data_IF_450644881239
#
_entry.id   IF_450644881239
#
_cell.length_a   1.000
_cell.length_b   1.000
_cell.length_c   1.000
_cell.angle_alpha   90.00
_cell.angle_beta   90.00
_cell.angle_gamma   90.00
#
_symmetry.space_group_name_H-M   'P 1'
#
loop_
_entity.id
_entity.type
_entity.pdbx_description
1 polymer ?
#
# COMPACT_ATOMS: atom_id res chain seq x y z
N UNK A 1 10.49 16.89 -22.33
CA UNK A 1 9.92 16.64 -23.34
C UNK A 1 10.79 16.52 -24.51
N UNK A 2 11.46 17.47 -24.41
CA UNK A 2 12.77 17.54 -25.43
C UNK A 2 13.94 16.50 -25.35
N UNK A 3 14.16 16.16 -24.13
CA UNK A 3 14.86 15.02 -24.36
C UNK A 3 14.46 13.41 -24.50
N UNK A 4 12.97 13.35 -24.50
CA UNK A 4 12.18 12.10 -25.40
C UNK A 4 12.19 12.44 -26.74
N UNK A 5 12.13 13.69 -27.25
CA UNK A 5 11.83 13.44 -28.97
C UNK A 5 13.55 13.19 -29.04
N UNK A 6 14.69 13.75 -28.57
CA UNK A 6 15.32 13.16 -28.94
C UNK A 6 16.00 11.73 -29.04
N UNK A 7 15.68 11.53 -27.99
CA UNK A 7 15.73 10.12 -28.13
C UNK A 7 15.14 9.11 -29.20
N UNK A 8 13.29 9.80 -29.49
CA UNK A 8 13.05 9.00 -30.43
C UNK A 8 13.06 9.39 -31.80
N UNK A 9 13.94 10.53 -31.84
CA UNK A 9 14.92 10.78 -33.27
C UNK A 9 16.32 9.92 -33.45
N UNK A 10 16.78 9.95 -32.53
CA UNK A 10 17.95 8.81 -32.44
C UNK A 10 17.22 7.34 -33.10
N UNK A 11 16.37 7.14 -31.93
CA UNK A 11 15.64 5.21 -32.33
C UNK A 11 15.11 5.32 -34.44
N UNK A 12 14.70 6.45 -34.86
CA UNK A 12 13.68 6.38 -35.84
C UNK A 12 15.42 6.29 -37.14
N UNK A 13 16.19 7.41 -36.49
CA UNK A 13 17.66 6.40 -37.31
C UNK A 13 18.36 5.38 -37.09
N UNK A 14 18.44 4.43 -36.27
CA UNK A 14 18.70 3.24 -35.80
C UNK A 14 17.64 2.76 -36.53
N UNK A 15 16.74 2.80 -36.18
CA UNK A 15 15.73 1.79 -37.39
C UNK A 15 15.88 2.12 -38.58
N UNK A 16 15.97 3.17 -39.08
CA UNK A 16 16.40 3.79 -41.04
C UNK A 16 17.80 2.56 -41.05
N UNK A 17 18.50 2.61 -40.14
CA UNK A 17 19.98 2.24 -40.49
C UNK A 17 19.70 0.64 -40.48
N UNK A 18 19.18 -0.13 -39.64
CA UNK A 18 18.76 -1.59 -39.73
C UNK A 18 17.51 -2.08 -40.81
N UNK A 19 16.90 -1.21 -41.06
CA UNK A 19 16.11 -1.12 -42.53
C UNK A 19 17.49 -1.64 -43.34
N UNK A 20 17.99 -0.62 -43.87
CA UNK A 20 19.17 -0.97 -44.41
C UNK A 20 20.12 -1.99 -44.53
N UNK A 21 20.69 -2.22 -43.34
CA UNK A 21 21.29 -3.78 -43.24
C UNK A 21 20.55 -4.85 -43.67
N UNK A 22 18.92 -4.73 -43.04
CA UNK A 22 18.18 -5.77 -43.41
C UNK A 22 17.99 -6.05 -44.73
N UNK A 23 17.64 -5.13 -45.62
CA UNK A 23 17.40 -5.03 -47.14
C UNK A 23 18.38 -5.82 -47.82
N UNK A 24 19.57 -5.47 -47.45
CA UNK A 24 21.11 -5.96 -47.78
C UNK A 24 21.47 -7.18 -47.07
N UNK A 25 21.41 -7.49 -46.52
CA UNK A 25 21.35 -8.98 -46.15
C UNK A 25 20.38 -9.94 -46.60
N UNK A 26 19.18 -9.40 -46.82
CA UNK A 26 18.01 -9.81 -47.89
C UNK A 26 18.51 -10.24 -49.58
N UNK A 27 19.49 -9.31 -49.54
CA UNK A 27 19.67 -9.10 -51.16
C UNK A 27 21.24 -10.38 -51.59
N UNK A 28 21.82 -10.68 -50.30
CA UNK A 28 23.02 -11.22 -50.40
C UNK A 28 22.83 -12.25 -49.95
N UNK A 29 21.96 -13.05 -48.96
CA UNK A 29 21.65 -14.19 -48.89
C UNK A 29 21.63 -14.99 -49.63
N UNK A 30 20.68 -14.90 -51.20
CA UNK A 30 20.38 -15.70 -51.80
C UNK A 30 21.43 -15.58 -53.22
N UNK A 31 22.32 -15.10 -53.26
CA UNK A 31 23.59 -14.78 -54.25
C UNK A 31 24.93 -15.70 -53.12
N UNK A 32 24.76 -15.82 -52.09
CA UNK A 32 25.80 -16.12 -51.75
C UNK A 32 25.41 -18.30 -51.61
N UNK A 33 24.12 -17.96 -51.37
CA UNK A 33 23.59 -19.37 -51.56
C UNK A 33 23.97 -20.21 -53.28
N UNK A 34 23.59 -19.00 -54.10
CA UNK A 34 23.97 -19.44 -55.88
C UNK A 34 25.45 -19.75 -56.23
N UNK A 35 26.52 -19.78 -54.54
CA UNK A 35 27.73 -18.99 -54.95
C UNK A 35 28.44 -18.02 -55.78
N UNK A 36 27.29 -16.96 -55.60
CA UNK A 36 27.98 -15.91 -57.10
C UNK A 36 28.19 -14.50 -55.72
N UNK A 37 28.42 -14.92 -54.56
CA UNK A 37 29.07 -14.07 -53.53
C UNK A 37 30.10 -14.54 -52.96
N UNK A 38 30.83 -14.45 -52.17
CA UNK A 38 31.73 -14.92 -51.15
C UNK A 38 31.20 -15.46 -49.73
N UNK A 39 31.64 -15.95 -49.15
CA UNK A 39 30.60 -16.51 -47.69
C UNK A 39 31.11 -15.50 -46.78
N UNK A 40 32.27 -14.44 -46.97
CA UNK A 40 33.09 -13.16 -46.43
C UNK A 40 31.66 -12.32 -46.05
N UNK A 41 31.25 -12.24 -47.44
CA UNK A 41 30.00 -11.26 -47.63
C UNK A 41 29.06 -11.50 -46.92
N UNK A 42 28.60 -12.41 -47.23
CA UNK A 42 27.43 -13.27 -46.50
C UNK A 42 27.42 -12.88 -44.61
N UNK A 43 28.71 -13.26 -44.52
CA UNK A 43 29.40 -13.07 -42.68
C UNK A 43 29.40 -11.90 -42.38
N UNK A 44 29.42 -10.71 -42.80
CA UNK A 44 29.60 -9.55 -43.02
C UNK A 44 28.20 -8.45 -42.80
N UNK A 45 26.84 -9.02 -43.92
CA UNK A 45 25.74 -8.42 -43.87
C UNK A 45 25.20 -9.11 -42.76
N UNK A 46 25.54 -10.40 -42.13
CA UNK A 46 25.12 -10.49 -40.80
C UNK A 46 25.17 -10.36 -39.94
N UNK A 47 26.92 -9.61 -39.68
CA UNK A 47 27.31 -8.38 -38.69
C UNK A 47 26.49 -7.46 -38.50
N UNK A 48 26.53 -6.56 -39.67
CA UNK A 48 25.97 -5.53 -40.05
C UNK A 48 24.41 -5.51 -39.57
N UNK A 49 23.78 -7.07 -39.97
CA UNK A 49 22.12 -6.67 -39.15
C UNK A 49 22.28 -7.04 -37.78
N UNK A 50 22.99 -8.01 -37.30
CA UNK A 50 23.38 -8.11 -35.69
C UNK A 50 23.61 -6.67 -34.74
N UNK A 51 24.85 -6.04 -35.45
CA UNK A 51 25.04 -4.59 -35.00
C UNK A 51 24.08 -3.76 -34.99
N UNK A 52 23.43 -3.54 -36.19
CA UNK A 52 21.89 -2.56 -36.22
C UNK A 52 20.76 -2.85 -35.60
N UNK A 53 20.81 -3.87 -35.27
CA UNK A 53 19.62 -4.54 -34.72
C UNK A 53 19.73 -4.01 -33.09
N UNK A 54 21.28 -4.61 -32.86
CA UNK A 54 21.40 -4.25 -31.20
C UNK A 54 21.53 -2.35 -30.86
N UNK A 55 21.83 -1.84 -31.81
CA UNK A 55 21.72 -0.30 -32.41
C UNK A 55 20.49 -0.01 -31.71
N UNK A 56 19.41 -0.68 -32.65
CA UNK A 56 17.88 -0.55 -31.97
C UNK A 56 17.32 -0.68 -30.50
N UNK A 57 18.36 -1.67 -30.41
CA UNK A 57 17.29 -2.08 -28.73
C UNK A 57 18.45 -0.67 -27.99
N UNK A 58 19.39 -0.57 -27.89
CA UNK A 58 19.92 0.42 -27.01
C UNK A 58 19.04 1.66 -27.31
N UNK A 59 18.86 2.32 -28.36
CA UNK A 59 17.86 3.10 -29.07
C UNK A 59 16.46 3.53 -28.24
N UNK A 60 16.01 2.09 -28.38
CA UNK A 60 14.59 1.44 -27.51
C UNK A 60 15.03 2.13 -25.97
N UNK A 61 15.69 1.48 -25.14
CA UNK A 61 16.17 1.41 -23.62
C UNK A 61 16.20 3.04 -23.29
N UNK A 62 16.93 3.84 -24.34
CA UNK A 62 16.93 5.55 -23.97
C UNK A 62 15.46 6.40 -24.13
N UNK A 63 14.71 5.54 -25.26
CA UNK A 63 13.58 6.26 -25.03
C UNK A 63 12.62 5.94 -23.68
N UNK A 64 12.48 4.48 -23.47
CA UNK A 64 11.76 4.20 -21.97
C UNK A 64 12.56 5.08 -21.05
N UNK A 65 14.22 5.54 -20.53
CA UNK A 65 14.33 5.82 -20.12
C UNK A 65 13.84 7.76 -19.93
N UNK A 66 14.06 8.38 -21.00
CA UNK A 66 13.38 9.40 -21.49
C UNK A 66 11.58 9.70 -20.73
N UNK A 67 11.28 8.88 -21.58
CA UNK A 67 9.43 8.67 -20.88
C UNK A 67 9.40 8.46 -19.20
N UNK A 68 10.70 7.46 -18.71
CA UNK A 68 9.87 7.42 -17.59
C UNK A 68 10.49 8.44 -16.94
N UNK A 69 11.40 9.49 -17.07
CA UNK A 69 11.89 10.53 -16.66
C UNK A 69 10.61 11.72 -16.56
N UNK A 70 10.35 11.70 -17.90
CA UNK A 70 9.01 12.14 -18.49
C UNK A 70 7.70 11.77 -17.11
N UNK A 71 7.62 10.80 -16.85
CA UNK A 71 6.65 10.31 -15.88
C UNK A 71 6.86 11.02 -14.41
N UNK A 72 7.99 11.26 -14.64
CA UNK A 72 8.15 11.88 -12.90
C UNK A 72 7.87 13.23 -12.94
N UNK A 73 7.65 14.06 -13.87
CA UNK A 73 6.74 15.11 -13.68
C UNK A 73 5.17 15.55 -13.46
N UNK A 74 4.77 14.23 -13.53
CA UNK A 74 3.47 14.22 -13.47
C UNK A 74 3.25 12.86 -11.88
N UNK A 75 2.83 13.52 -10.61
CA UNK A 75 3.10 12.98 -9.74
C UNK A 75 1.51 12.67 -9.29
N UNK A 76 1.26 11.48 -9.17
CA UNK A 76 -0.07 10.90 -8.63
C UNK A 76 -0.14 10.14 -7.65
N UNK A 77 -1.21 10.48 -7.24
CA UNK A 77 -1.68 9.36 -5.73
C UNK A 77 -1.29 7.72 -5.86
N UNK A 78 -0.91 6.64 -5.13
CA UNK A 78 -1.17 5.61 -5.21
C UNK A 78 -2.36 5.04 -4.55
N UNK A 79 -3.00 5.92 -3.71
CA UNK A 79 -3.78 5.03 -3.10
C UNK A 79 -5.35 6.38 -3.59
N UNK A 80 -6.74 5.71 -3.59
CA UNK A 80 -7.71 6.61 -3.66
C UNK A 80 -7.91 7.42 -2.01
N UNK A 81 -8.09 8.52 -1.89
CA UNK A 81 -8.71 8.65 -1.07
C UNK A 81 -8.96 10.26 -0.61
N UNK A 82 -8.64 10.95 0.54
CA UNK A 82 -9.19 12.49 0.19
C UNK A 82 -7.16 12.71 0.71
N UNK A 83 -7.30 14.36 -0.26
CA UNK A 83 -5.88 14.59 -0.16
C UNK A 83 -5.83 15.99 1.10
N UNK A 84 -4.58 15.96 1.77
CA UNK A 84 -4.58 17.38 2.98
C UNK A 84 -4.50 18.53 2.08
N UNK A 85 -4.51 19.19 2.55
CA UNK A 85 -4.03 20.70 1.92
C UNK A 85 -2.21 20.66 1.28
N UNK A 86 -1.88 21.27 0.66
CA UNK A 86 -0.86 21.16 -0.07
C UNK A 86 0.32 21.88 0.60
N UNK A 87 1.39 20.89 0.92
CA UNK A 87 2.29 21.07 1.34
C UNK A 87 2.83 22.09 1.04
N UNK A 88 3.00 22.70 -0.41
CA UNK A 88 3.57 23.39 -1.04
C UNK A 88 3.45 23.98 -2.12
N UNK A 89 3.71 25.60 -2.19
CA UNK A 89 2.99 26.61 -2.94
C UNK A 89 3.31 26.48 -4.84
N UNK A 90 2.93 26.77 -5.27
CA UNK A 90 2.89 26.56 -6.78
C UNK A 90 4.49 27.68 -7.13
N UNK A 91 4.96 27.32 -8.01
CA UNK A 91 6.33 27.89 -8.05
C UNK A 91 7.62 27.08 -6.89
N UNK A 92 7.15 26.68 -5.89
CA UNK A 92 8.25 26.61 -5.48
C UNK A 92 9.36 25.53 -5.65
N UNK A 93 10.39 25.74 -5.25
CA UNK A 93 11.32 24.69 -5.91
C UNK A 93 11.88 23.23 -4.97
N UNK A 94 11.07 22.32 -5.63
CA UNK A 94 11.73 21.27 -4.85
C UNK A 94 12.93 20.61 -4.43
N UNK A 95 13.28 20.02 -3.50
CA UNK A 95 14.05 19.36 -3.61
C UNK A 95 14.27 18.20 -1.96
N UNK A 96 14.84 17.31 -2.07
CA UNK A 96 14.78 16.60 -0.96
C UNK A 96 14.39 16.56 0.35
N UNK A 97 14.43 18.30 0.74
CA UNK A 97 14.35 18.57 2.42
C UNK A 97 12.96 18.95 2.00
N UNK A 98 11.80 19.22 1.04
CA UNK A 98 10.48 19.87 1.03
C UNK A 98 10.07 18.88 0.06
N UNK A 99 10.65 17.65 -0.26
CA UNK A 99 10.08 16.72 -0.64
C UNK A 99 8.45 16.27 -0.55
N UNK A 100 8.04 16.77 0.85
CA UNK A 100 6.58 16.16 1.07
C UNK A 100 5.52 16.97 0.73
N UNK A 101 4.92 17.10 -0.51
CA UNK A 101 3.79 17.34 -1.36
C UNK A 101 2.30 17.64 -0.50
N UNK A 102 2.26 16.51 -0.10
CA UNK A 102 0.80 15.87 -0.20
C UNK A 102 0.48 14.79 1.07
N UNK A 103 -0.69 14.96 1.87
CA UNK A 103 -0.52 13.40 2.16
C UNK A 103 -2.10 13.10 1.89
N UNK A 104 -2.87 11.57 1.36
CA UNK A 104 -3.52 10.91 1.31
C UNK A 104 -4.08 9.80 2.27
N UNK A 105 -5.10 10.17 2.41
CA UNK A 105 -5.89 9.76 3.84
C UNK A 105 -6.94 8.61 3.16
N UNK A 106 -6.34 7.14 2.76
CA UNK A 106 -7.96 6.51 2.72
C UNK A 106 -8.43 6.41 3.96
N UNK A 107 -10.20 6.29 4.02
CA UNK A 107 -11.12 7.02 4.70
C UNK A 107 -11.95 5.32 4.81
N UNK A 108 -12.05 4.21 3.83
CA UNK A 108 -12.70 3.26 3.99
C UNK A 108 -11.62 1.79 3.66
N UNK A 109 -11.08 0.93 4.16
CA UNK A 109 -11.82 0.80 5.63
C UNK A 109 -11.13 1.94 6.51
N UNK A 110 -11.52 2.52 7.46
CA UNK A 110 -10.94 2.85 8.52
C UNK A 110 -9.92 2.11 9.53
N UNK A 111 -8.50 1.97 10.28
CA UNK A 111 -8.38 1.90 11.29
C UNK A 111 -8.42 1.99 12.91
N UNK A 112 -8.96 1.74 13.93
CA UNK A 112 -8.39 1.94 14.74
C UNK A 112 -7.67 1.27 16.07
N UNK A 113 -6.88 1.95 16.55
CA UNK A 113 -5.62 1.51 17.52
C UNK A 113 -5.93 1.36 18.71
N UNK A 114 -6.11 0.87 19.35
CA UNK A 114 -5.96 0.83 21.29
C UNK A 114 -5.29 0.21 21.85
N UNK A 115 -4.71 -0.19 23.02
CA UNK A 115 -4.50 -0.50 24.17
C UNK A 115 -5.01 -1.70 25.05
N UNK A 116 -4.79 -2.70 25.53
CA UNK A 116 -4.91 -3.71 26.66
C UNK A 116 -3.58 -3.44 27.23
N UNK A 117 -3.68 -3.31 28.84
CA UNK A 117 -2.97 -3.99 29.71
C UNK A 117 -2.59 -5.60 29.66
N UNK A 118 -1.27 -5.41 30.37
CA UNK A 118 -1.21 -6.99 31.02
C UNK A 118 -1.75 -7.50 31.91
N UNK A 119 -2.08 -6.69 33.05
CA UNK A 119 -2.54 -7.35 34.08
C UNK A 119 -4.37 -7.30 34.12
N UNK A 120 -5.09 -6.99 32.28
CA UNK A 120 -6.11 -6.89 32.03
C UNK A 120 -6.30 -8.52 31.22
N UNK A 121 -5.09 -8.37 30.29
CA UNK A 121 -4.91 -9.85 29.44
C UNK A 121 -4.53 -10.94 30.46
N UNK A 122 -3.75 -10.86 31.26
CA UNK A 122 -3.90 -11.90 32.87
C UNK A 122 -4.85 -12.48 33.05
N UNK A 123 -5.75 -11.51 33.48
CA UNK A 123 -7.32 -11.27 34.09
C UNK A 123 -8.02 -12.02 33.99
N UNK A 124 -8.12 -12.09 31.94
CA UNK A 124 -9.16 -12.79 31.49
C UNK A 124 -8.64 -13.69 31.22
N UNK A 125 -7.02 -14.39 30.72
CA UNK A 125 -6.73 -15.56 30.81
C UNK A 125 -6.91 -16.77 32.13
N UNK A 126 -7.06 -16.28 32.97
CA UNK A 126 -7.12 -16.84 34.33
C UNK A 126 -9.10 -17.04 34.19
N UNK A 127 -9.56 -15.97 34.18
CA UNK A 127 -10.92 -16.57 33.95
C UNK A 127 -11.94 -17.59 33.04
N UNK A 128 -10.85 -17.65 32.01
CA UNK A 128 -10.92 -18.42 31.21
C UNK A 128 -10.69 -20.18 31.71
N UNK A 129 -9.18 -20.05 31.94
CA UNK A 129 -8.77 -21.18 32.31
C UNK A 129 -9.80 -21.81 33.86
N UNK A 130 -10.31 -21.39 34.65
CA UNK A 130 -11.70 -21.34 35.76
C UNK A 130 -12.90 -21.72 34.89
N UNK A 131 -12.96 -21.19 33.86
CA UNK A 131 -13.91 -22.07 32.79
C UNK A 131 -15.56 -20.52 33.36
N UNK A 132 -15.18 -19.29 33.82
CA UNK A 132 -15.77 -18.34 34.25
C UNK A 132 -15.67 -17.41 32.86
N UNK A 133 -15.41 -17.22 32.07
CA UNK A 133 -15.37 -16.96 30.93
C UNK A 133 -15.25 -17.39 29.46
N UNK A 134 -15.70 -17.44 28.59
CA UNK A 134 -15.10 -17.86 27.02
C UNK A 134 -14.98 -16.94 25.79
N UNK A 135 -14.02 -17.36 25.88
CA UNK A 135 -13.71 -16.15 24.31
C UNK A 135 -14.40 -16.69 23.33
N UNK A 136 -14.37 -15.54 22.52
CA UNK A 136 -15.57 -16.10 20.88
C UNK A 136 -14.52 -17.19 19.89
N UNK A 137 -14.97 -17.46 19.51
CA UNK A 137 -14.53 -18.68 18.52
C UNK A 137 -13.81 -17.85 17.38
N UNK A 138 -12.40 -18.59 17.04
CA UNK A 138 -11.28 -18.00 16.55
C UNK A 138 -10.97 -16.57 16.75
N UNK A 139 -10.92 -16.18 18.21
CA UNK A 139 -10.60 -14.76 18.17
C UNK A 139 -11.30 -13.63 18.04
N UNK A 140 -12.30 -13.83 17.69
CA UNK A 140 -13.60 -12.60 16.33
C UNK A 140 -14.12 -12.00 17.20
N UNK A 141 -13.35 -10.85 17.70
CA UNK A 141 -14.08 -9.64 18.57
C UNK A 141 -14.59 -8.73 18.06
N UNK A 142 -15.84 -8.46 18.56
CA UNK A 142 -16.35 -7.32 17.60
C UNK A 142 -16.14 -5.96 18.48
N UNK A 143 -15.96 -4.76 17.81
CA UNK A 143 -15.24 -3.91 18.22
C UNK A 143 -16.59 -2.27 17.87
N UNK A 144 -17.55 -1.87 18.93
CA UNK A 144 -18.06 -0.72 18.78
C UNK A 144 -17.42 0.33 19.21
N UNK A 145 -17.35 1.64 18.66
CA UNK A 145 -17.05 2.98 18.61
C UNK A 145 -18.12 3.75 19.34
N UNK A 146 -17.28 4.50 20.49
CA UNK A 146 -18.33 5.66 20.79
C UNK A 146 -17.27 6.88 20.53
N UNK A 147 -17.98 7.77 19.65
CA UNK A 147 -17.79 9.15 19.30
C UNK A 147 -17.62 10.17 20.37
N UNK A 148 -16.78 10.88 20.13
CA UNK A 148 -17.28 12.28 21.20
C UNK A 148 -18.22 12.99 21.17
N UNK A 149 -18.90 12.97 22.41
CA UNK A 149 -20.38 13.29 22.41
C UNK A 149 -21.28 11.94 22.90
N UNK A 150 -20.71 10.87 23.44
CA UNK A 150 -21.43 9.62 23.98
C UNK A 150 -22.35 8.44 22.28
N UNK A 151 -22.07 9.63 21.52
CA UNK A 151 -22.79 8.63 19.89
C UNK A 151 -22.15 7.39 19.71
N UNK A 152 -22.75 6.64 20.05
CA UNK A 152 -22.28 4.99 19.37
C UNK A 152 -22.48 4.98 17.86
N UNK A 153 -21.49 4.84 16.97
CA UNK A 153 -21.12 4.48 15.56
C UNK A 153 -21.81 3.18 14.76
N UNK A 154 -22.26 3.74 14.17
CA UNK A 154 -23.80 2.74 13.42
C UNK A 154 -22.89 1.41 13.08
N UNK A 155 -21.60 1.06 12.91
CA UNK A 155 -21.16 0.16 12.27
C UNK A 155 -20.17 -0.32 12.91
N UNK A 156 -20.00 -1.97 13.63
CA UNK A 156 -19.35 -2.61 14.47
C UNK A 156 -18.44 -3.18 13.62
N UNK A 157 -17.10 -2.88 14.08
CA UNK A 157 -15.56 -3.17 13.84
C UNK A 157 -15.07 -4.93 13.91
N UNK A 158 -14.13 -5.60 13.51
CA UNK A 158 -13.66 -6.65 13.77
C UNK A 158 -12.49 -5.99 14.23
N UNK A 159 -11.22 -6.64 15.32
CA UNK A 159 -10.32 -6.68 15.67
C UNK A 159 -9.50 -7.48 14.46
N UNK A 160 -8.24 -6.94 14.09
CA UNK A 160 -7.74 -7.55 12.47
C UNK A 160 -6.17 -7.65 13.22
N UNK A 161 -6.19 -7.11 13.96
CA UNK A 161 -4.58 -7.21 14.28
C UNK A 161 -4.11 -7.23 16.28
N UNK A 162 -3.29 -7.79 16.74
CA UNK A 162 -2.87 -8.31 17.89
C UNK A 162 -1.25 -7.84 17.79
N UNK A 163 -0.80 -6.56 18.54
CA UNK A 163 0.89 -7.04 18.54
C UNK A 163 1.24 -8.23 19.35
N UNK A 164 2.38 -9.02 19.39
CA UNK A 164 2.84 -9.39 19.80
C UNK A 164 3.66 -9.21 21.07
N UNK A 165 4.27 -8.01 20.70
CA UNK A 165 5.01 -7.61 22.20
C UNK A 165 4.46 -6.63 23.06
N UNK A 166 5.26 -6.47 24.05
CA UNK A 166 4.28 -5.07 25.32
C UNK A 166 5.36 -4.24 25.03
N UNK A 167 4.49 -3.27 25.29
CA UNK A 167 5.67 -1.73 25.60
C UNK A 167 6.28 -1.84 27.04
N UNK A 168 7.34 -1.58 26.86
CA UNK A 168 7.70 -2.43 28.28
C UNK A 168 7.58 -0.69 29.16
N UNK A 169 7.33 1.00 28.91
CA UNK A 169 7.29 2.09 29.58
C UNK A 169 5.54 1.84 29.85
N UNK A 170 4.38 1.18 29.63
CA UNK A 170 3.16 1.40 29.63
C UNK A 170 2.98 0.09 30.19
N UNK A 171 3.81 -1.23 30.20
CA UNK A 171 2.50 -2.39 30.13
C UNK A 171 1.62 -3.05 29.23
N UNK A 172 1.42 -2.26 28.27
CA UNK A 172 0.27 -2.40 27.31
C UNK A 172 0.86 -2.76 26.02
N UNK A 173 -0.09 -3.41 25.06
CA UNK A 173 -0.13 -3.85 23.77
C UNK A 173 -0.79 -3.30 22.89
N UNK A 174 -0.85 -3.18 21.83
CA UNK A 174 -1.57 -2.62 20.71
C UNK A 174 -2.77 -3.51 19.96
N UNK A 175 -3.52 -3.21 20.17
CA UNK A 175 -4.72 -3.97 19.20
C UNK A 175 -5.41 -3.09 18.52
N UNK A 176 -5.78 -3.58 16.85
CA UNK A 176 -6.34 -2.95 16.15
C UNK A 176 -7.67 -3.68 15.38
N UNK A 177 -8.43 -2.62 15.33
CA UNK A 177 -9.95 -3.23 14.45
C UNK A 177 -9.72 -2.09 13.52
N UNK A 178 -10.74 -2.96 12.54
CA UNK A 178 -11.23 -2.20 10.97
C UNK A 178 -12.73 -1.80 10.86
N UNK A 179 -12.58 -0.65 10.73
CA UNK A 179 -14.36 -0.37 10.12
C UNK A 179 -14.35 0.64 8.92
N UNK A 180 -15.61 -0.08 8.65
CA UNK A 180 -15.94 0.64 7.16
C UNK A 180 -16.56 1.87 7.18
N UNK A 181 -16.49 3.02 6.79
CA UNK A 181 -16.95 4.13 7.23
C UNK A 181 -16.96 5.06 5.52
N UNK A 182 -18.50 4.13 5.11
CA UNK A 182 -18.78 4.60 3.70
C UNK A 182 -19.62 6.27 3.68
N UNK A 183 -19.67 6.86 5.01
CA UNK A 183 -20.05 8.33 5.17
C UNK A 183 -19.20 9.12 5.72
N UNK A 184 -17.87 8.90 5.45
CA UNK A 184 -16.94 9.30 6.19
C UNK A 184 -16.73 10.08 7.47
N UNK A 185 -17.71 9.70 8.70
CA UNK A 185 -18.02 10.03 9.54
C UNK A 185 -16.45 10.24 10.58
N UNK A 186 -15.98 9.07 10.39
CA UNK A 186 -14.59 8.50 11.32
C UNK A 186 -13.48 9.43 10.35
N UNK A 187 -12.99 10.37 11.10
CA UNK A 187 -11.42 11.24 10.51
C UNK A 187 -10.27 10.48 10.94
N UNK A 188 -9.34 10.43 10.13
CA UNK A 188 -7.99 10.78 10.67
C UNK A 188 -7.36 11.04 11.86
N UNK A 189 -6.49 10.45 12.82
CA UNK A 189 -6.43 11.04 14.24
C UNK A 189 -7.42 11.76 15.10
N UNK A 190 -8.79 10.94 15.04
CA UNK A 190 -9.94 11.46 15.59
C UNK A 190 -9.80 10.32 17.13
N UNK A 191 -9.77 11.29 18.36
CA UNK A 191 -10.48 9.92 19.51
C UNK A 191 -11.77 9.14 19.48
N UNK A 192 -11.38 8.37 19.48
CA UNK A 192 -12.58 7.50 20.11
C UNK A 192 -12.42 6.64 21.09
N UNK A 193 -13.63 6.43 21.60
CA UNK A 193 -13.43 4.89 22.70
C UNK A 193 -13.84 3.64 21.97
N UNK A 194 -13.11 2.87 22.14
CA UNK A 194 -13.40 1.34 21.64
C UNK A 194 -14.09 0.50 22.84
N UNK A 195 -14.97 -0.10 22.33
CA UNK A 195 -15.47 -1.11 23.49
C UNK A 195 -15.20 -2.28 22.76
N UNK A 196 -14.77 -3.59 23.21
CA UNK A 196 -14.21 -4.51 22.53
C UNK A 196 -15.72 -5.79 23.28
N UNK A 197 -16.20 -6.68 22.71
CA UNK A 197 -17.17 -7.49 22.63
C UNK A 197 -17.22 -8.56 21.82
N UNK A 198 -18.18 -9.53 23.01
CA UNK A 198 -17.51 -11.02 22.00
C UNK A 198 -16.95 -12.55 23.13
N UNK A 199 -16.50 -12.19 24.80
CA UNK A 199 -16.17 -12.61 25.86
C UNK A 199 -17.55 -12.96 26.00
N UNK A 200 -18.05 -13.94 26.75
CA UNK A 200 -18.98 -13.98 27.33
C UNK A 200 -18.19 -14.66 28.97
N UNK A 201 -19.31 -14.18 29.75
CA UNK A 201 -19.53 -14.95 31.56
C UNK A 201 -20.72 -15.84 30.94
N UNK A 202 -19.94 -17.16 31.86
CA UNK A 202 -20.68 -18.77 31.65
C UNK A 202 -21.40 -18.32 32.86
N UNK A 203 -22.92 -18.54 33.01
CA UNK A 203 -23.90 -18.27 34.38
C UNK A 203 -23.42 -17.42 34.76
N UNK A 204 -23.65 -16.70 34.81
CA UNK A 204 -23.13 -15.08 35.50
C UNK A 204 -25.21 -14.87 35.68
N UNK A 205 -25.24 -14.24 37.03
CA UNK A 205 -26.70 -14.04 37.74
C UNK A 205 -26.35 -12.19 37.50
N UNK A 206 -27.05 -12.14 36.75
CA UNK A 206 -27.57 -10.71 36.50
C UNK A 206 -28.31 -9.42 36.66
N UNK A 207 -27.81 -8.97 37.95
CA UNK A 207 -28.77 -7.95 38.33
C UNK A 207 -29.02 -6.48 37.78
N UNK A 208 -30.36 -5.49 37.69
CA UNK A 208 -30.00 -4.22 37.43
C UNK A 208 -28.61 -3.05 38.12
N UNK A 209 -28.55 -2.41 38.08
CA UNK A 209 -27.32 -1.78 38.44
C UNK A 209 -28.17 -1.09 39.70
N UNK A 210 -29.36 -0.48 39.42
CA UNK A 210 -30.65 0.27 40.83
C UNK A 210 -30.68 -0.28 41.22
N UNK A 211 -30.36 -1.86 41.44
CA UNK A 211 -31.10 -3.10 42.93
C UNK A 211 -29.52 -2.97 43.11
N UNK A 212 -28.89 -2.41 43.20
CA UNK A 212 -27.46 -2.76 44.12
C UNK A 212 -27.53 -1.34 44.55
N UNK A 213 -27.67 -1.10 46.36
CA UNK A 213 -27.47 -0.61 47.48
C UNK A 213 -26.33 -0.25 47.82
N UNK A 214 -25.32 0.37 48.18
CA UNK A 214 -24.40 0.34 48.83
C UNK A 214 -25.00 0.54 50.27
N UNK A 215 -24.76 -0.27 51.00
CA UNK A 215 -24.93 -0.25 52.54
C UNK A 215 -23.54 -0.22 53.29
N UNK A 216 -23.40 0.05 54.72
CA UNK A 216 -22.79 0.60 55.76
C UNK A 216 -21.74 -1.17 56.19
N UNK A 217 -22.52 -1.96 55.65
CA UNK A 217 -21.31 -3.19 55.54
C UNK A 217 -21.32 -3.74 54.42
N UNK A 218 -21.14 -3.11 52.94
CA UNK A 218 -20.35 -3.33 51.77
C UNK A 218 -21.71 -3.67 50.98
N UNK A 219 -21.09 -4.14 49.24
CA UNK A 219 -22.31 -4.44 48.64
C UNK A 219 -22.97 -4.96 48.39
#
# INVERSE_FOLDING_TARGET
EVQLSEAQASLDSSLAAHEVAKRNLNRIRPLAKLKALSQTDLDQAIGDFQTTAAAVSNAKAQVENAKLNLSYCTITSPVTGYASSALQTDGTYINMSNAHLATVYTMSPMWVTFSMSENEEAKINQEVKEGILRRPENHDYEVQLELAGGEIYPITGRVTFSSPNFNPSTGTFELRASFENPNNQLRPQQYVRAIVKGATYVNAIVVPQIAVQEGSKGH
#
